data_IF_617685020682
#
_entry.id   IF_617685020682
#
_cell.length_a   1.000
_cell.length_b   1.000
_cell.length_c   1.000
_cell.angle_alpha   90.00
_cell.angle_beta   90.00
_cell.angle_gamma   90.00
#
_symmetry.space_group_name_H-M   'P 1'
#
loop_
_entity.id
_entity.type
_entity.pdbx_description
1 polymer ?
#
# COMPACT_ATOMS: atom_id res chain seq x y z
N UNK A 1 -13.19 27.07 38.99
CA UNK A 1 -13.41 26.32 37.72
C UNK A 1 -14.15 25.04 37.08
N UNK A 2 -14.71 24.72 37.90
CA UNK A 2 -15.86 22.98 37.59
C UNK A 2 -16.27 22.97 36.38
N UNK A 3 -17.12 23.98 36.48
CA UNK A 3 -18.74 24.19 35.57
C UNK A 3 -17.91 24.20 34.11
N UNK A 4 -17.38 24.73 33.61
CA UNK A 4 -17.11 24.72 31.91
C UNK A 4 -16.29 23.34 31.44
N UNK A 5 -15.63 22.80 32.33
CA UNK A 5 -15.00 21.67 31.94
C UNK A 5 -16.51 20.35 31.71
N UNK A 6 -17.11 20.20 33.08
CA UNK A 6 -18.65 19.37 32.34
C UNK A 6 -19.07 20.19 31.14
N UNK A 7 -19.82 21.00 31.08
CA UNK A 7 -20.25 21.69 30.14
C UNK A 7 -19.68 21.46 28.61
N UNK A 8 -18.15 21.39 28.63
CA UNK A 8 -17.55 20.78 27.45
C UNK A 8 -17.70 19.28 26.79
N UNK A 9 -17.53 18.81 28.29
CA UNK A 9 -17.28 17.19 27.94
C UNK A 9 -18.86 16.58 27.64
N UNK A 10 -20.20 17.31 28.36
CA UNK A 10 -21.38 17.32 28.04
C UNK A 10 -21.73 17.62 26.47
N UNK A 11 -20.75 18.42 25.88
CA UNK A 11 -21.03 19.29 24.73
C UNK A 11 -20.79 18.24 23.59
N UNK A 12 -19.41 17.61 23.64
CA UNK A 12 -18.61 16.48 22.73
C UNK A 12 -19.42 14.98 22.86
N UNK A 13 -19.69 14.72 24.27
CA UNK A 13 -21.02 13.86 24.13
C UNK A 13 -21.98 13.58 23.82
N UNK A 14 -22.21 15.17 23.36
CA UNK A 14 -23.79 15.25 22.09
C UNK A 14 -23.24 14.91 21.08
N UNK A 15 -22.18 15.76 20.58
CA UNK A 15 -22.02 15.66 19.59
C UNK A 15 -21.39 14.26 18.95
N UNK A 16 -20.62 13.59 19.53
CA UNK A 16 -20.17 12.33 19.70
C UNK A 16 -21.72 11.06 19.41
N UNK A 17 -22.46 11.58 20.15
CA UNK A 17 -24.14 10.90 19.93
C UNK A 17 -24.65 11.17 18.62
N UNK A 18 -24.57 12.82 18.20
CA UNK A 18 -25.26 13.09 16.92
C UNK A 18 -24.57 12.62 15.49
N UNK A 19 -23.36 12.38 15.69
CA UNK A 19 -22.12 11.45 14.63
C UNK A 19 -22.92 10.33 14.95
N UNK A 20 -22.89 9.59 15.61
CA UNK A 20 -23.22 7.91 15.68
C UNK A 20 -24.72 7.69 15.30
N UNK A 21 -25.19 8.84 15.85
CA UNK A 21 -26.96 8.52 15.29
C UNK A 21 -26.80 9.28 13.66
N UNK A 22 -26.05 10.16 13.23
CA UNK A 22 -26.18 10.40 11.54
C UNK A 22 -25.66 8.85 10.67
N UNK A 23 -24.35 8.27 11.30
CA UNK A 23 -24.09 7.38 10.79
C UNK A 23 -24.75 6.34 10.43
N UNK A 24 -25.55 5.85 11.89
CA UNK A 24 -26.58 4.93 11.85
C UNK A 24 -28.03 5.02 11.05
N UNK A 25 -27.99 6.64 11.00
CA UNK A 25 -28.76 7.08 9.78
C UNK A 25 -28.15 6.49 8.67
N UNK A 26 -27.17 7.34 8.12
CA UNK A 26 -26.62 7.08 7.17
C UNK A 26 -26.66 5.48 6.67
N UNK A 27 -26.20 4.41 7.42
CA UNK A 27 -26.36 3.08 7.19
C UNK A 27 -27.78 2.59 6.97
N UNK A 28 -28.62 3.42 7.13
CA UNK A 28 -30.16 3.11 7.10
C UNK A 28 -31.18 3.30 5.79
N UNK A 29 -30.04 4.97 5.57
CA UNK A 29 -30.34 5.59 4.18
C UNK A 29 -29.77 4.97 3.02
N UNK A 30 -28.67 4.15 3.11
CA UNK A 30 -28.31 3.78 2.12
C UNK A 30 -28.81 2.92 1.07
N UNK A 31 -29.62 3.28 0.17
CA UNK A 31 -29.68 2.32 -1.29
C UNK A 31 -28.59 1.78 -1.65
N UNK A 32 -28.76 0.17 -2.56
CA UNK A 32 -27.97 -0.21 -2.71
C UNK A 32 -27.41 -0.05 -3.93
N UNK A 33 -25.48 0.13 -3.94
CA UNK A 33 -24.22 0.97 -4.79
C UNK A 33 -25.13 0.27 -6.06
N UNK A 34 -24.97 1.14 -7.10
CA UNK A 34 -25.22 0.50 -8.51
C UNK A 34 -23.45 -0.56 -8.91
N UNK A 35 -23.85 -1.72 -9.26
CA UNK A 35 -22.64 -3.07 -8.88
C UNK A 35 -21.17 -2.49 -9.43
N UNK A 36 -21.38 -1.62 -10.29
CA UNK A 36 -19.92 -1.36 -10.74
C UNK A 36 -19.12 -0.61 -10.04
N UNK A 37 -19.29 0.49 -9.02
CA UNK A 37 -18.38 1.62 -8.79
C UNK A 37 -17.43 1.22 -7.39
N UNK A 38 -18.11 0.82 -6.61
CA UNK A 38 -17.32 0.44 -5.21
C UNK A 38 -17.64 1.14 -4.36
N UNK A 39 -17.27 1.49 -3.01
CA UNK A 39 -16.88 1.85 -1.87
C UNK A 39 -16.33 3.72 -2.25
N UNK A 40 -17.16 4.60 -1.93
CA UNK A 40 -16.14 6.00 -1.93
C UNK A 40 -15.87 6.67 -0.49
N UNK A 41 -14.49 7.50 -0.55
CA UNK A 41 -14.12 8.49 0.36
C UNK A 41 -14.87 9.19 0.97
N UNK A 42 -15.17 8.87 2.02
CA UNK A 42 -15.79 10.35 2.71
C UNK A 42 -14.94 11.63 2.57
N UNK A 43 -15.87 13.29 3.12
CA UNK A 43 -15.12 13.99 2.73
C UNK A 43 -13.72 14.28 3.52
N UNK A 44 -14.47 14.22 4.41
CA UNK A 44 -12.70 13.86 5.58
C UNK A 44 -11.71 13.12 4.78
N UNK A 45 -12.02 11.93 4.50
CA UNK A 45 -11.06 11.09 4.03
C UNK A 45 -10.23 11.13 2.41
N UNK A 46 -11.36 12.07 1.73
CA UNK A 46 -10.96 12.84 0.57
C UNK A 46 -9.96 13.64 0.79
N UNK A 47 -10.03 14.64 1.72
CA UNK A 47 -8.89 15.63 2.88
C UNK A 47 -8.22 15.15 3.03
N UNK A 48 -7.79 14.19 3.46
CA UNK A 48 -6.77 13.20 4.08
C UNK A 48 -6.05 12.60 2.16
N UNK A 49 -6.91 12.06 1.66
CA UNK A 49 -6.52 11.71 0.39
C UNK A 49 -5.27 12.89 -0.64
N UNK A 50 -6.14 13.43 -0.28
CA UNK A 50 -5.35 14.96 -1.22
C UNK A 50 -4.73 15.58 -0.05
N UNK A 51 -4.22 15.50 0.86
CA UNK A 51 -2.88 16.04 1.58
C UNK A 51 -1.91 15.31 1.24
N UNK A 52 -2.63 13.65 1.24
CA UNK A 52 -1.27 12.86 1.01
C UNK A 52 -0.99 12.53 -1.14
N UNK A 53 -1.51 13.38 -1.95
CA UNK A 53 -1.19 13.06 -2.89
C UNK A 53 -0.81 14.76 -3.16
N UNK A 54 -1.16 16.02 -2.83
CA UNK A 54 -0.54 17.32 -2.21
C UNK A 54 0.77 17.43 -2.18
N UNK A 55 1.28 16.02 -1.20
CA UNK A 55 2.76 15.90 -0.50
C UNK A 55 3.73 15.21 -1.34
N UNK A 56 2.88 14.03 -2.53
CA UNK A 56 3.36 13.74 -3.36
C UNK A 56 3.35 14.81 -4.79
N UNK A 57 2.78 15.64 -4.82
CA UNK A 57 3.00 16.68 -6.05
C UNK A 57 3.76 17.60 -5.59
N UNK A 58 3.85 17.72 -4.51
CA UNK A 58 4.18 19.54 -3.90
C UNK A 58 5.80 19.49 -4.07
N UNK A 59 6.41 18.20 -3.75
CA UNK A 59 7.97 17.60 -4.03
C UNK A 59 8.56 17.66 -5.32
N UNK A 60 8.06 18.05 -6.44
CA UNK A 60 8.08 18.24 -7.80
C UNK A 60 8.65 19.48 -8.36
N UNK A 61 8.38 20.57 -7.54
CA UNK A 61 8.38 21.91 -8.20
C UNK A 61 9.76 23.05 -7.74
N UNK A 62 10.41 21.83 -6.39
CA UNK A 62 11.19 22.73 -6.17
C UNK A 62 13.38 22.69 -6.58
N UNK A 63 12.78 22.40 -8.08
CA UNK A 63 14.39 22.13 -8.40
C UNK A 63 14.51 23.12 -9.99
N UNK A 64 14.15 24.18 -10.30
CA UNK A 64 14.14 24.36 -11.19
C UNK A 64 14.51 26.28 -11.41
N UNK A 65 14.75 27.12 -10.36
CA UNK A 65 15.42 28.09 -10.29
C UNK A 65 17.17 27.92 -9.86
N UNK A 66 17.95 27.49 -11.16
CA UNK A 66 19.32 28.45 -11.52
C UNK A 66 19.91 27.65 -12.65
N UNK A 67 19.28 27.91 -14.16
CA UNK A 67 20.54 28.52 -14.80
C UNK A 67 19.96 29.33 -15.69
N UNK A 68 21.19 30.40 -16.13
CA UNK A 68 20.64 31.73 -16.78
C UNK A 68 20.22 31.37 -18.35
N UNK A 69 19.25 32.95 -18.50
CA UNK A 69 19.97 33.72 -19.79
C UNK A 69 20.30 33.32 -20.70
N UNK A 70 19.22 32.71 -21.70
CA UNK A 70 19.40 33.65 -23.06
C UNK A 70 17.78 33.49 -24.04
N UNK A 71 16.98 34.22 -23.87
CA UNK A 71 16.21 33.81 -24.80
C UNK A 71 16.11 34.76 -26.48
N UNK A 72 15.97 33.44 -27.56
CA UNK A 72 15.53 33.92 -28.79
C UNK A 72 13.90 33.81 -29.19
N UNK A 73 13.10 34.87 -29.40
CA UNK A 73 12.01 35.16 -30.25
C UNK A 73 11.26 33.75 -30.51
N UNK A 74 9.58 34.32 -30.42
CA UNK A 74 8.62 33.45 -30.70
C UNK A 74 8.20 33.66 -32.11
N UNK A 75 8.04 32.28 -33.02
CA UNK A 75 7.62 32.85 -34.15
C UNK A 75 6.27 31.96 -33.51
N UNK A 76 5.41 32.47 -34.27
CA UNK A 76 3.78 32.73 -35.02
C UNK A 76 3.16 31.19 -35.02
N UNK A 77 2.51 30.88 -34.57
CA UNK A 77 1.64 29.35 -34.90
C UNK A 77 0.87 29.17 -36.75
N UNK A 78 1.16 28.04 -37.09
CA UNK A 78 0.47 27.75 -37.92
C UNK A 78 -0.69 26.81 -38.11
N UNK A 79 -1.99 26.72 -38.04
CA UNK A 79 -3.27 26.08 -38.61
C UNK A 79 -3.60 24.91 -38.46
N UNK A 80 -4.68 24.66 -38.21
CA UNK A 80 -5.55 23.08 -37.87
C UNK A 80 -5.19 22.15 -38.77
N UNK A 81 -4.29 21.55 -38.65
CA UNK A 81 -5.10 20.50 -39.66
C UNK A 81 -6.05 19.24 -39.42
N UNK A 82 -7.22 18.88 -39.98
CA UNK A 82 -7.78 17.72 -39.70
C UNK A 82 -7.30 16.81 -39.42
N UNK A 83 -8.42 15.75 -38.93
CA UNK A 83 -7.87 14.10 -39.10
C UNK A 83 -9.24 13.69 -39.77
N UNK A 84 -8.86 13.28 -40.97
CA UNK A 84 -9.40 12.34 -41.69
C UNK A 84 -9.22 11.25 -41.08
N UNK A 85 -10.21 10.38 -40.50
CA UNK A 85 -9.88 9.08 -40.38
C UNK A 85 -11.46 8.59 -39.59
N UNK A 86 -12.41 8.30 -40.57
CA UNK A 86 -13.48 7.07 -40.54
C UNK A 86 -13.13 5.95 -39.05
N UNK A 87 -13.95 6.06 -38.07
CA UNK A 87 -14.05 4.71 -37.14
C UNK A 87 -15.15 4.34 -37.85
N UNK A 88 -14.81 2.84 -38.32
CA UNK A 88 -15.24 1.96 -38.77
C UNK A 88 -16.14 1.38 -37.49
N UNK A 89 -17.23 1.83 -38.05
CA UNK A 89 -18.52 1.48 -37.11
C UNK A 89 -19.06 0.19 -36.88
N UNK A 90 -18.79 -0.89 -38.20
CA UNK A 90 -19.34 -2.20 -38.21
C UNK A 90 -18.63 -3.36 -37.27
N UNK A 91 -17.23 -2.74 -37.04
CA UNK A 91 -17.28 -3.83 -36.04
C UNK A 91 -16.83 -4.17 -34.35
N UNK A 92 -18.04 -3.25 -34.26
CA UNK A 92 -18.41 -2.72 -32.86
C UNK A 92 -19.77 -3.70 -32.84
N UNK A 93 -20.35 -4.04 -33.71
CA UNK A 93 -21.99 -3.75 -33.25
C UNK A 93 -22.23 -5.42 -33.97
N UNK A 94 -20.96 -5.99 -34.52
CA UNK A 94 -21.12 -7.34 -34.49
C UNK A 94 -20.57 -8.48 -33.08
N UNK A 95 -20.31 -7.80 -31.85
CA UNK A 95 -19.93 -8.33 -30.98
C UNK A 95 -21.33 -8.55 -29.95
N UNK A 96 -22.72 -7.76 -30.33
CA UNK A 96 -24.23 -7.96 -29.43
C UNK A 96 -24.72 -9.02 -29.99
N UNK A 97 -24.18 -10.16 -30.59
CA UNK A 97 -25.28 -10.97 -31.00
C UNK A 97 -24.48 -12.24 -31.37
N UNK A 98 -23.98 -12.77 -30.05
CA UNK A 98 -23.60 -14.30 -30.05
C UNK A 98 -24.68 -14.89 -28.60
N UNK A 99 -25.13 -16.05 -28.66
CA UNK A 99 -26.12 -16.30 -27.27
C UNK A 99 -24.63 -16.78 -26.33
N UNK A 100 -25.76 -16.49 -25.20
CA UNK A 100 -24.83 -17.00 -23.96
C UNK A 100 -24.83 -18.13 -23.94
N UNK A 101 -23.65 -18.25 -24.28
CA UNK A 101 -23.10 -19.84 -23.76
C UNK A 101 -23.14 -19.41 -21.71
N UNK A 102 -23.22 -20.12 -21.37
CA UNK A 102 -23.32 -20.68 -19.62
C UNK A 102 -22.12 -20.32 -19.66
N UNK A 103 -21.32 -19.19 -18.88
CA UNK A 103 -20.24 -19.14 -18.82
C UNK A 103 -20.14 -19.50 -16.79
N UNK A 104 -20.98 -20.62 -16.48
CA UNK A 104 -19.95 -20.94 -15.26
C UNK A 104 -18.90 -21.39 -15.47
N UNK A 105 -17.93 -20.29 -14.17
CA UNK A 105 -16.78 -20.17 -13.79
C UNK A 105 -16.43 -22.07 -13.72
N UNK A 106 -15.23 -22.09 -14.28
CA UNK A 106 -14.16 -23.56 -14.49
C UNK A 106 -14.27 -23.77 -12.42
N UNK A 107 -14.60 -25.15 -12.21
CA UNK A 107 -14.69 -25.29 -10.61
C UNK A 107 -12.96 -24.94 -10.17
N UNK A 108 -12.70 -24.39 -8.98
CA UNK A 108 -11.43 -24.05 -8.33
C UNK A 108 -10.86 -25.27 -8.36
N UNK A 109 -9.19 -25.39 -8.66
CA UNK A 109 -8.29 -25.99 -8.99
C UNK A 109 -8.38 -26.59 -7.31
N UNK A 110 -8.98 -28.37 -7.03
CA UNK A 110 -8.67 -28.52 -5.57
C UNK A 110 -6.75 -29.06 -5.72
N UNK A 111 -5.99 -28.49 -5.76
CA UNK A 111 -4.58 -28.80 -5.15
C UNK A 111 -4.20 -27.01 -4.66
N UNK A 112 -2.92 -27.69 -4.68
CA UNK A 112 -1.48 -26.46 -4.76
C UNK A 112 -1.89 -24.87 -5.49
N UNK A 113 -2.40 -23.95 -5.40
CA UNK A 113 -2.61 -23.01 -5.89
C UNK A 113 -1.73 -22.20 -6.54
N UNK A 114 -0.23 -22.51 -6.24
CA UNK A 114 0.85 -22.30 -6.35
C UNK A 114 1.41 -22.59 -7.80
N UNK A 115 1.04 -24.14 -7.80
CA UNK A 115 1.45 -24.95 -9.14
C UNK A 115 0.43 -24.08 -10.18
N UNK A 116 -0.79 -23.90 -10.27
CA UNK A 116 -1.65 -23.55 -10.75
C UNK A 116 -0.96 -21.83 -11.23
N UNK A 117 -0.04 -21.07 -10.34
CA UNK A 117 0.61 -19.75 -10.42
C UNK A 117 1.68 -19.73 -11.89
N UNK A 118 1.99 -21.14 -11.80
CA UNK A 118 3.47 -21.38 -12.84
C UNK A 118 2.79 -21.25 -14.60
N UNK A 119 1.32 -21.88 -14.32
CA UNK A 119 0.64 -21.40 -15.84
C UNK A 119 0.37 -20.82 -16.56
N UNK A 120 0.96 -19.77 -17.83
CA UNK A 120 0.58 -18.58 -18.51
C UNK A 120 -0.38 -18.27 -18.43
N UNK A 121 -1.95 -19.30 -18.41
CA UNK A 121 -2.74 -19.35 -18.66
C UNK A 121 -3.51 -18.56 -17.67
N UNK A 122 -3.14 -19.09 -16.39
CA UNK A 122 -3.63 -18.78 -14.84
C UNK A 122 -2.60 -17.40 -14.36
N UNK A 123 -1.36 -17.37 -14.88
CA UNK A 123 -1.05 -16.09 -14.36
C UNK A 123 -2.07 -14.55 -14.19
N UNK A 124 -2.50 -14.82 -15.19
CA UNK A 124 -3.69 -13.64 -15.62
C UNK A 124 -4.46 -13.33 -14.78
N UNK A 125 -4.77 -14.88 -13.54
CA UNK A 125 -6.05 -14.98 -12.60
C UNK A 125 -5.58 -14.49 -11.32
N UNK A 126 -4.13 -14.92 -11.30
CA UNK A 126 -3.73 -14.78 -9.73
C UNK A 126 -2.66 -14.13 -9.50
N UNK A 127 -3.21 -12.65 -8.73
CA UNK A 127 -2.15 -11.49 -9.04
C UNK A 127 -1.65 -11.74 -7.20
N UNK A 128 -0.49 -11.49 -7.07
CA UNK A 128 0.03 -11.34 -5.30
C UNK A 128 0.31 -10.07 -5.04
N UNK A 129 -0.33 -9.52 -4.52
CA UNK A 129 -0.41 -8.27 -3.29
C UNK A 129 0.79 -8.54 -2.51
N UNK A 130 1.77 -7.40 -3.06
CA UNK A 130 3.05 -7.57 -2.20
C UNK A 130 2.63 -6.78 -0.84
N UNK A 131 2.14 -5.91 -0.53
CA UNK A 131 1.51 -4.78 0.45
C UNK A 131 -0.20 -4.12 0.03
N UNK A 132 -1.31 -4.31 0.66
CA UNK A 132 -1.82 -3.62 1.28
C UNK A 132 -1.66 -3.16 3.01
N UNK A 133 -1.50 -1.73 2.93
CA UNK A 133 -1.84 -0.81 3.84
C UNK A 133 -2.77 -0.42 4.10
N UNK A 134 -3.49 -1.19 5.04
CA UNK A 134 -4.68 -0.94 6.10
C UNK A 134 -4.42 0.42 6.93
N UNK A 135 -5.14 1.64 7.12
CA UNK A 135 -4.85 2.55 8.75
C UNK A 135 -5.91 2.18 9.43
N UNK A 136 -7.22 1.35 9.41
CA UNK A 136 -8.33 0.74 10.18
C UNK A 136 -8.50 -0.28 9.70
N UNK A 137 -9.14 -0.64 11.03
CA UNK A 137 -9.75 -2.47 10.97
C UNK A 137 -10.84 -2.60 9.41
N UNK A 138 -11.41 -1.46 9.20
CA UNK A 138 -12.49 -1.17 8.60
C UNK A 138 -11.95 -1.05 7.00
N UNK A 139 -10.58 -0.95 6.59
CA UNK A 139 -9.82 -1.25 5.27
C UNK A 139 -9.59 -2.50 5.04
N UNK A 140 -9.24 -3.27 6.38
CA UNK A 140 -9.00 -4.43 6.59
C UNK A 140 -10.11 -5.64 5.83
N UNK A 141 -11.32 -5.05 6.46
CA UNK A 141 -12.63 -5.91 6.32
C UNK A 141 -13.04 -5.54 4.78
N UNK A 142 -13.00 -4.32 4.58
CA UNK A 142 -12.88 -3.84 2.99
C UNK A 142 -12.19 -4.72 1.51
N UNK A 143 -10.94 -4.50 2.36
CA UNK A 143 -10.25 -5.76 1.31
C UNK A 143 -10.05 -7.26 1.55
N UNK A 144 -10.37 -7.61 2.93
CA UNK A 144 -11.38 -9.07 2.66
C UNK A 144 -12.26 -8.63 1.92
N UNK A 145 -13.11 -8.22 1.99
CA UNK A 145 -14.69 -8.43 0.86
C UNK A 145 -14.44 -8.53 0.02
N UNK A 146 -13.31 -7.36 -0.67
CA UNK A 146 -13.26 -7.27 -1.78
C UNK A 146 -12.70 -8.29 -2.94
N UNK A 147 -11.74 -9.27 -1.96
CA UNK A 147 -10.94 -10.60 -2.63
C UNK A 147 -12.74 -11.61 -2.76
N UNK A 148 -12.99 -11.51 -1.79
CA UNK A 148 -14.53 -12.27 -1.79
C UNK A 148 -15.61 -12.29 -2.69
N UNK A 149 -15.52 -10.77 -3.27
CA UNK A 149 -16.74 -10.21 -4.23
C UNK A 149 -16.07 -11.38 -5.56
N UNK A 150 -15.22 -11.80 -5.68
CA UNK A 150 -15.05 -13.21 -6.86
C UNK A 150 -14.56 -12.60 -8.44
N UNK A 151 -15.40 -11.53 -8.45
CA UNK A 151 -15.48 -10.77 -10.14
C UNK A 151 -13.98 -10.61 -10.32
N UNK A 152 -13.50 -9.95 -9.53
CA UNK A 152 -12.13 -9.11 -9.79
C UNK A 152 -11.05 -9.91 -9.70
N UNK A 153 -10.53 -10.69 -9.04
CA UNK A 153 -9.12 -12.11 -8.91
C UNK A 153 -9.75 -12.75 -7.70
N UNK A 154 -10.06 -13.85 -8.50
CA UNK A 154 -10.39 -14.94 -7.42
C UNK A 154 -9.68 -16.01 -6.65
N UNK A 155 -8.08 -15.47 -7.24
CA UNK A 155 -6.85 -16.09 -6.74
C UNK A 155 -5.97 -15.24 -5.85
N UNK A 156 -6.06 -13.97 -6.22
CA UNK A 156 -5.11 -12.66 -5.43
C UNK A 156 -4.96 -13.19 -4.10
N UNK A 157 -3.74 -13.57 -3.91
CA UNK A 157 -2.90 -13.21 -2.26
C UNK A 157 -2.82 -12.43 -2.16
N UNK A 158 -2.53 -11.89 -1.08
CA UNK A 158 -2.16 -10.58 -0.31
C UNK A 158 -1.45 -10.29 1.66
N UNK A 159 -0.55 -9.53 1.03
CA UNK A 159 -0.13 -9.13 2.79
C UNK A 159 -0.89 -8.05 3.00
N UNK A 160 -1.65 -7.59 3.85
CA UNK A 160 -2.00 -7.08 4.81
C UNK A 160 -1.11 -6.26 5.55
N UNK A 161 -0.62 -5.33 5.48
CA UNK A 161 0.30 -4.33 6.43
C UNK A 161 -0.59 -3.77 7.30
N UNK A 162 -0.04 -3.44 8.87
CA UNK A 162 -1.14 -2.28 9.44
C UNK A 162 0.09 -1.63 10.58
N UNK A 163 -0.20 -0.70 10.74
CA UNK A 163 0.85 0.17 11.81
C UNK A 163 0.04 -0.24 13.26
N UNK A 164 1.01 -0.53 13.94
CA UNK A 164 0.61 -0.96 15.74
C UNK A 164 0.18 0.74 15.98
N UNK A 165 -0.65 0.88 16.76
CA UNK A 165 -0.68 2.26 17.37
C UNK A 165 0.52 2.60 18.40
N UNK A 166 0.69 3.52 18.62
CA UNK A 166 1.90 4.27 19.54
C UNK A 166 0.85 3.75 21.02
N UNK A 167 1.35 3.21 22.09
CA UNK A 167 1.09 3.00 23.28
C UNK A 167 2.18 4.31 24.55
N UNK A 168 1.50 5.34 24.67
CA UNK A 168 1.81 6.10 25.84
C UNK A 168 1.29 5.56 27.22
N UNK A 169 2.17 5.99 28.30
CA UNK A 169 1.48 5.65 29.60
C UNK A 169 -0.51 5.88 30.12
N UNK A 170 -0.49 7.26 29.46
CA UNK A 170 -1.30 7.75 29.50
C UNK A 170 -2.76 6.64 28.52
N UNK A 171 -2.35 5.70 27.33
CA UNK A 171 -3.10 5.30 26.38
C UNK A 171 -3.60 4.11 26.82
N UNK A 172 -3.07 3.67 27.60
CA UNK A 172 -3.40 1.66 28.10
C UNK A 172 -4.71 1.91 29.13
N UNK A 173 -5.48 3.38 29.19
CA UNK A 173 -6.66 3.35 29.63
C UNK A 173 -7.68 3.69 28.75
N UNK A 174 -7.64 5.00 27.38
CA UNK A 174 -8.55 5.47 26.91
C UNK A 174 -8.33 5.32 25.28
N UNK A 175 -7.65 4.98 23.98
CA UNK A 175 -7.98 4.57 22.41
C UNK A 175 -6.92 4.21 22.11
N UNK A 176 -6.64 3.41 21.65
CA UNK A 176 -6.05 2.44 20.68
C UNK A 176 -5.10 1.12 20.93
N UNK A 177 -6.13 -0.26 21.57
CA UNK A 177 -5.55 -1.26 21.99
C UNK A 177 -4.42 -2.21 20.67
N UNK A 178 -3.53 -2.12 20.71
CA UNK A 178 -2.67 -2.67 19.61
C UNK A 178 -3.75 -4.39 19.86
N UNK A 179 -3.89 -4.83 20.91
CA UNK A 179 -4.27 -6.31 20.80
C UNK A 179 -5.77 -6.05 19.93
N UNK A 180 -6.60 -5.02 20.23
CA UNK A 180 -8.12 -4.73 18.88
C UNK A 180 -7.45 -5.06 17.56
N UNK A 181 -6.47 -4.19 17.45
CA UNK A 181 -6.08 -4.09 15.83
C UNK A 181 -5.31 -5.75 15.81
N UNK A 182 -4.38 -6.20 16.34
CA UNK A 182 -4.06 -8.26 15.65
C UNK A 182 -5.53 -8.46 15.64
N UNK A 183 -5.98 -8.93 17.01
CA UNK A 183 -7.36 -9.74 17.13
C UNK A 183 -8.46 -9.08 15.31
N UNK A 184 -8.71 -7.76 14.49
CA UNK A 184 -9.36 -7.56 13.79
C UNK A 184 -8.14 -7.94 12.43
N UNK A 185 -7.26 -7.84 12.75
CA UNK A 185 -6.18 -8.37 11.40
C UNK A 185 -6.14 -9.88 11.20
N UNK A 186 -6.66 -10.37 12.41
CA UNK A 186 -6.37 -12.29 12.14
C UNK A 186 -8.14 -12.65 11.95
N UNK A 187 -8.72 -11.77 12.57
CA UNK A 187 -10.22 -12.69 12.48
C UNK A 187 -10.68 -12.42 10.68
N UNK A 188 -9.94 -11.07 9.93
CA UNK A 188 -9.99 -11.24 8.88
C UNK A 188 -8.89 -11.79 7.83
N UNK A 189 -7.61 -12.22 8.45
CA UNK A 189 -6.60 -13.01 7.84
C UNK A 189 -7.76 -14.75 8.27
N UNK A 190 -8.31 -15.25 8.89
CA UNK A 190 -8.78 -16.56 9.02
C UNK A 190 -10.14 -16.57 7.59
N UNK A 191 -10.00 -17.92 7.53
CA UNK A 191 -10.70 -18.71 6.07
C UNK A 191 -10.11 -17.68 5.11
N UNK A 192 -8.66 -16.79 4.60
CA UNK A 192 -8.76 -16.33 3.71
C UNK A 192 -7.16 -16.51 3.26
N UNK A 193 -6.53 -15.95 1.88
CA UNK A 193 -5.38 -16.39 1.21
C UNK A 193 -4.49 -14.74 1.84
N UNK A 194 -5.13 -14.71 2.61
CA UNK A 194 -4.06 -13.32 3.48
C UNK A 194 -3.49 -13.64 4.49
N UNK A 195 -1.93 -12.59 4.29
CA UNK A 195 -0.77 -13.08 5.44
C UNK A 195 -1.05 -11.32 5.77
N UNK A 196 0.12 -10.81 7.19
CA UNK A 196 0.32 -9.64 7.88
C UNK A 196 2.04 -9.41 7.37
N UNK A 197 1.71 -8.29 7.86
CA UNK A 197 2.61 -7.51 8.49
C UNK A 197 2.12 -6.29 9.80
N UNK A 198 3.04 -6.77 10.67
CA UNK A 198 3.33 -5.59 11.64
C UNK A 198 4.03 -5.01 12.01
N UNK A 199 4.02 -3.47 12.61
CA UNK A 199 4.95 -2.98 12.70
C UNK A 199 4.63 -1.21 13.69
N UNK A 200 5.53 -1.02 14.32
CA UNK A 200 5.14 0.77 14.93
C UNK A 200 5.84 1.85 13.90
N UNK A 201 5.22 2.21 13.25
CA UNK A 201 5.83 2.95 12.29
C UNK A 201 6.36 4.24 13.01
N UNK A 202 7.31 5.12 11.77
CA UNK A 202 7.83 6.41 12.62
C UNK A 202 6.89 7.50 13.56
N UNK A 203 5.87 7.24 13.15
CA UNK A 203 4.53 8.19 13.80
C UNK A 203 3.81 7.30 15.13
N UNK A 204 3.86 6.48 15.03
CA UNK A 204 3.65 5.86 15.92
C UNK A 204 4.64 5.25 17.19
N UNK A 205 5.32 6.39 18.02
CA UNK A 205 6.23 5.76 18.60
C UNK A 205 5.72 5.63 20.08
N UNK A 206 6.56 4.13 20.18
CA UNK A 206 6.08 3.37 21.65
C UNK A 206 7.12 3.97 23.21
N UNK A 207 6.30 4.79 23.65
CA UNK A 207 7.23 5.31 25.60
C UNK A 207 8.52 4.40 25.69
N UNK A 208 7.81 3.20 25.66
CA UNK A 208 8.58 2.02 26.41
C UNK A 208 9.10 1.18 24.83
N UNK A 209 10.37 1.24 24.74
CA UNK A 209 10.83 0.13 23.85
C UNK A 209 10.84 -1.17 23.73
N UNK A 210 11.27 -1.54 25.29
CA UNK A 210 10.57 -3.68 25.78
C UNK A 210 9.60 -3.46 25.90
N UNK A 211 8.68 -2.66 25.90
CA UNK A 211 6.96 -2.82 25.93
C UNK A 211 6.91 -3.69 24.60
N UNK A 212 7.65 -2.77 23.50
CA UNK A 212 6.85 -2.91 22.18
C UNK A 212 7.75 -4.21 21.63
N UNK A 213 8.68 -4.50 21.86
CA UNK A 213 9.71 -5.81 21.69
C UNK A 213 9.04 -6.72 22.57
N UNK A 214 8.84 -7.07 23.65
CA UNK A 214 7.84 -7.87 24.35
C UNK A 214 6.21 -7.95 23.52
N UNK A 215 5.39 -7.30 23.31
CA UNK A 215 4.43 -7.54 22.63
C UNK A 215 4.61 -7.80 21.08
N UNK A 216 5.43 -7.28 20.22
CA UNK A 216 5.90 -7.72 19.03
C UNK A 216 6.35 -9.38 18.73
N UNK A 217 7.26 -9.92 20.07
CA UNK A 217 7.53 -10.79 20.16
C UNK A 217 6.81 -11.75 20.14
N UNK A 218 5.51 -11.45 21.64
CA UNK A 218 4.51 -12.64 21.70
C UNK A 218 3.76 -12.55 20.60
N UNK A 219 2.91 -11.62 19.50
CA UNK A 219 2.45 -11.29 18.41
C UNK A 219 2.45 -12.36 17.59
N UNK A 220 4.14 -12.19 17.19
CA UNK A 220 4.72 -13.43 16.04
C UNK A 220 4.74 -14.80 16.38
N UNK A 221 4.78 -14.72 18.08
CA UNK A 221 4.64 -16.71 18.58
C UNK A 221 3.19 -16.74 17.95
N UNK A 222 2.31 -15.72 18.90
CA UNK A 222 0.91 -15.57 18.73
C UNK A 222 0.27 -16.45 17.27
N UNK A 223 0.91 -15.76 16.49
CA UNK A 223 0.44 -16.31 14.93
C UNK A 223 1.11 -15.77 14.30
N UNK A 224 0.66 -17.49 13.18
CA UNK A 224 2.04 -17.65 12.42
C UNK A 224 1.97 -17.24 10.52
N UNK A 225 0.13 -16.35 10.55
CA UNK A 225 0.06 -15.38 9.50
C UNK A 225 0.97 -14.43 9.39
N UNK A 226 1.37 -13.43 10.15
CA UNK A 226 2.11 -12.75 10.16
C UNK A 226 3.79 -13.23 9.34
N UNK A 227 4.13 -12.43 8.27
CA UNK A 227 5.26 -13.19 7.94
C UNK A 227 6.19 -11.56 7.59
N UNK A 228 6.08 -10.73 7.41
CA UNK A 228 7.21 -9.45 7.22
C UNK A 228 6.66 -8.62 8.88
N UNK A 229 7.80 -7.65 8.62
CA UNK A 229 7.36 -6.28 9.86
C UNK A 229 7.37 -5.18 9.31
N UNK A 230 6.49 -4.56 9.33
CA UNK A 230 5.93 -3.21 9.15
C UNK A 230 4.71 -2.65 8.45
N UNK A 231 4.78 -1.73 8.11
CA UNK A 231 5.14 -0.37 7.86
C UNK A 231 6.55 0.04 9.09
N UNK A 232 7.69 0.11 9.00
CA UNK A 232 8.47 0.38 9.87
C UNK A 232 9.26 1.71 9.14
N UNK A 233 10.04 2.87 9.86
CA UNK A 233 10.90 3.62 9.07
C UNK A 233 11.20 4.86 9.74
N UNK A 234 11.28 6.04 8.86
CA UNK A 234 11.92 7.34 9.50
C UNK A 234 10.76 8.01 8.40
N UNK A 235 10.55 9.50 9.56
CA UNK A 235 9.36 10.61 8.87
C UNK A 235 10.42 12.02 9.33
N UNK A 236 11.05 12.40 9.18
CA UNK A 236 12.14 13.63 9.66
C UNK A 236 11.34 14.68 9.40
N UNK A 237 10.11 15.24 8.47
CA UNK A 237 8.76 15.99 8.56
C UNK A 237 8.26 15.72 9.95
N UNK A 238 7.94 14.99 10.20
CA UNK A 238 6.78 14.72 11.54
C UNK A 238 7.30 15.24 12.85
N UNK A 239 7.21 16.54 12.97
CA UNK A 239 7.79 17.15 14.21
C UNK A 239 7.55 16.37 15.74
N UNK A 240 6.30 15.82 15.62
CA UNK A 240 5.99 15.48 17.42
C UNK A 240 7.12 14.49 17.56
N UNK A 241 8.01 13.67 17.01
CA UNK A 241 9.19 12.63 17.08
C UNK A 241 9.86 12.80 16.62
N UNK A 242 11.22 13.24 17.73
CA UNK A 242 12.57 13.25 17.11
C UNK A 242 13.46 11.79 16.32
N UNK A 243 14.57 12.51 15.55
CA UNK A 243 14.55 11.32 14.24
C UNK A 243 15.42 10.31 14.87
N UNK A 244 16.24 10.62 16.28
CA UNK A 244 17.10 9.83 17.41
C UNK A 244 16.10 8.69 17.84
N UNK A 245 14.94 9.59 18.01
CA UNK A 245 14.46 8.25 18.62
C UNK A 245 13.18 7.95 17.76
N UNK A 246 13.17 8.01 16.30
CA UNK A 246 12.50 7.48 15.50
C UNK A 246 13.14 6.20 14.92
N UNK A 247 14.79 6.56 15.35
CA UNK A 247 15.72 5.61 14.52
C UNK A 247 16.18 4.36 15.78
N UNK A 248 15.80 4.70 17.08
CA UNK A 248 16.47 3.76 17.82
C UNK A 248 15.09 2.74 17.81
N UNK A 249 13.60 3.22 17.50
CA UNK A 249 12.44 2.09 17.61
C UNK A 249 12.35 1.28 15.92
N UNK A 250 13.13 2.37 15.16
CA UNK A 250 13.55 1.38 13.78
C UNK A 250 15.01 0.45 14.23
N UNK A 251 15.69 0.56 14.59
CA UNK A 251 16.56 0.16 15.10
C UNK A 251 15.84 -1.87 15.64
N UNK A 252 15.41 -1.39 17.12
CA UNK A 252 14.78 -2.14 17.39
C UNK A 252 14.23 -3.41 16.73
N UNK A 253 12.97 -2.66 16.18
CA UNK A 253 12.42 -3.68 15.19
C UNK A 253 13.09 -4.30 14.09
N UNK A 254 13.94 -3.87 13.31
CA UNK A 254 14.76 -4.56 12.48
C UNK A 254 15.91 -5.52 13.06
N UNK A 255 16.06 -5.88 14.08
CA UNK A 255 16.63 -6.78 15.51
C UNK A 255 15.48 -7.90 15.19
N UNK A 256 14.21 -7.67 15.86
CA UNK A 256 13.29 -8.22 15.64
C UNK A 256 13.15 -9.03 14.89
N UNK A 257 13.16 -8.38 13.80
CA UNK A 257 12.83 -9.20 12.38
C UNK A 257 13.92 -10.06 11.89
N UNK A 258 15.54 -9.76 11.97
CA UNK A 258 16.18 -10.91 12.14
C UNK A 258 16.19 -12.14 12.59
N UNK A 259 15.61 -11.80 14.34
CA UNK A 259 15.42 -12.44 15.16
C UNK A 259 14.42 -14.06 14.49
N UNK A 260 13.07 -13.38 14.03
CA UNK A 260 11.86 -14.19 13.56
C UNK A 260 12.43 -14.43 12.07
N UNK A 261 13.44 -14.65 11.44
CA UNK A 261 14.08 -14.47 10.02
C UNK A 261 12.96 -14.07 9.24
N UNK A 262 12.37 -12.62 9.00
CA UNK A 262 11.29 -11.86 8.52
C UNK A 262 11.97 -11.12 7.83
N UNK A 263 11.12 -10.71 6.78
CA UNK A 263 11.39 -9.24 5.81
C UNK A 263 10.84 -8.34 6.32
N UNK A 264 11.23 -7.16 5.96
CA UNK A 264 10.73 -5.76 6.76
C UNK A 264 10.05 -4.99 5.68
N UNK A 265 8.85 -4.26 5.61
CA UNK A 265 8.61 -2.74 5.11
C UNK A 265 9.07 -1.55 5.40
N UNK A 266 9.88 -1.16 4.82
CA UNK A 266 10.46 -0.27 5.18
C UNK A 266 9.86 1.29 4.70
N UNK A 267 9.58 2.56 5.60
CA UNK A 267 8.97 3.47 4.90
C UNK A 267 10.19 4.87 5.32
N UNK A 268 10.28 5.78 4.12
CA UNK A 268 11.56 6.59 4.24
C UNK A 268 10.68 8.23 3.75
N UNK A 269 10.86 8.86 4.73
CA UNK A 269 10.65 10.83 3.97
C UNK A 269 11.29 11.12 4.64
N UNK A 270 11.85 11.97 3.33
CA UNK A 270 13.32 12.77 3.64
C UNK A 270 14.34 12.88 4.75
N UNK A 271 14.50 11.36 4.85
CA UNK A 271 15.51 10.79 6.20
C UNK A 271 16.66 9.68 5.66
N UNK A 272 16.81 10.26 4.19
CA UNK A 272 17.82 9.46 3.64
C UNK A 272 18.88 8.64 4.32
N UNK A 273 19.90 9.85 4.60
CA UNK A 273 21.12 10.42 5.41
C UNK A 273 20.97 9.06 6.86
N UNK A 274 20.14 9.74 8.04
CA UNK A 274 19.97 9.28 8.92
C UNK A 274 19.07 7.04 8.72
N UNK A 275 18.50 6.81 7.61
CA UNK A 275 18.36 5.68 7.51
C UNK A 275 19.19 5.18 6.87
N UNK A 276 20.50 5.21 5.99
CA UNK A 276 21.49 4.68 5.37
C UNK A 276 22.09 4.45 6.86
N UNK A 277 22.90 5.31 7.67
CA UNK A 277 23.10 4.98 9.22
C UNK A 277 22.68 3.99 10.17
N UNK A 278 21.18 4.74 10.03
CA UNK A 278 20.84 3.23 11.12
C UNK A 278 20.70 1.71 10.66
N UNK A 279 20.76 1.62 9.24
CA UNK A 279 21.04 0.19 8.45
C UNK A 279 22.13 -0.01 8.34
N UNK A 280 23.12 1.12 8.22
CA UNK A 280 24.58 0.68 8.49
C UNK A 280 24.94 -0.03 10.27
N UNK A 281 24.47 0.69 10.67
CA UNK A 281 24.92 0.27 12.16
C UNK A 281 24.21 -1.26 12.34
N UNK A 282 22.92 -1.14 12.19
CA UNK A 282 21.89 -2.38 12.63
C UNK A 282 23.00 -3.68 11.59
N UNK A 283 23.14 -3.57 10.58
CA UNK A 283 23.47 -4.70 9.32
C UNK A 283 24.86 -4.97 10.27
N UNK A 284 25.64 -3.70 10.86
CA UNK A 284 27.20 -4.01 11.46
C UNK A 284 27.16 -5.40 12.72
N UNK A 285 25.78 -4.78 13.50
CA UNK A 285 25.65 -5.15 14.84
C UNK A 285 24.94 -6.79 14.56
N UNK A 286 24.26 -6.61 13.26
CA UNK A 286 23.29 -8.49 13.11
C UNK A 286 24.38 -9.45 12.13
N UNK A 287 25.48 -8.77 11.22
CA UNK A 287 26.61 -9.08 10.63
C UNK A 287 25.67 -9.21 8.80
N UNK A 288 24.00 -9.45 8.99
CA UNK A 288 23.24 -8.99 7.67
C UNK A 288 22.11 -8.55 8.36
N UNK A 289 21.30 -7.84 7.42
CA UNK A 289 20.32 -7.16 7.11
C UNK A 289 19.23 -8.03 7.31
N UNK A 290 17.85 -8.31 8.04
CA UNK A 290 16.91 -9.14 7.26
C UNK A 290 16.23 -8.21 5.53
N UNK A 291 15.87 -9.44 4.82
CA UNK A 291 14.92 -8.78 3.49
C UNK A 291 14.21 -7.56 3.19
N UNK A 292 14.82 -6.06 2.94
CA UNK A 292 13.86 -5.43 2.87
C UNK A 292 13.36 -5.08 1.56
N UNK A 293 12.32 -4.24 1.79
CA UNK A 293 11.02 -3.74 0.96
C UNK A 293 11.07 -1.79 1.14
N UNK A 294 11.23 -1.53 0.06
CA UNK A 294 11.11 0.16 -0.39
C UNK A 294 9.53 -0.01 -0.13
N UNK A 295 8.85 0.38 0.69
CA UNK A 295 7.25 0.26 0.82
C UNK A 295 6.25 1.51 -0.03
N UNK A 296 7.12 2.89 0.61
CA UNK A 296 6.65 4.05 -0.61
C UNK A 296 7.13 3.39 -2.52
N UNK A 297 6.55 4.25 -3.11
CA UNK A 297 6.53 4.33 -4.36
C UNK A 297 7.69 5.53 -4.43
N UNK A 298 9.06 5.12 -4.81
CA UNK A 298 10.45 5.50 -5.11
C UNK A 298 9.71 7.32 -5.43
N UNK A 299 10.39 8.44 -4.57
CA UNK A 299 10.19 9.66 -4.55
C UNK A 299 10.86 10.97 -5.06
N UNK A 300 12.43 10.00 -5.26
CA UNK A 300 13.57 10.76 -5.52
C UNK A 300 14.71 10.03 -6.20
N UNK A 301 15.75 10.73 -6.30
CA UNK A 301 16.72 9.76 -6.85
C UNK A 301 17.54 8.46 -5.63
N UNK A 302 17.84 10.10 -4.67
CA UNK A 302 18.51 9.36 -3.08
C UNK A 302 17.37 8.27 -2.55
N UNK A 303 16.00 8.02 -2.61
CA UNK A 303 15.42 7.18 -2.78
C UNK A 303 15.68 5.78 -3.48
N UNK A 304 15.66 5.69 -4.17
CA UNK A 304 16.58 4.97 -5.62
C UNK A 304 17.64 4.24 -5.04
N UNK A 305 18.16 5.42 -4.92
CA UNK A 305 20.17 5.21 -4.36
C UNK A 305 19.94 4.15 -3.35
N UNK A 306 19.15 4.56 -2.32
CA UNK A 306 19.13 3.99 -0.68
C UNK A 306 18.57 2.51 -0.78
N UNK A 307 17.35 2.61 -1.83
CA UNK A 307 16.67 1.22 -2.05
C UNK A 307 18.05 -0.05 -2.43
N UNK A 308 18.95 0.59 -3.78
CA UNK A 308 19.78 -0.42 -4.45
C UNK A 308 20.91 -0.41 -3.57
N UNK A 309 21.58 0.47 -2.79
CA UNK A 309 23.03 0.31 -2.08
C UNK A 309 22.18 -0.79 -1.14
N UNK A 310 21.07 -0.94 -0.09
CA UNK A 310 20.58 -2.13 0.50
C UNK A 310 19.72 -3.14 -0.35
N UNK A 311 19.79 -3.25 -1.36
CA UNK A 311 19.23 -4.45 -2.22
C UNK A 311 18.12 -4.20 -1.73
N UNK A 312 16.80 -3.80 -1.64
CA UNK A 312 15.81 -3.60 -1.15
C UNK A 312 15.08 -4.39 -2.69
N UNK A 313 13.66 -4.62 -2.01
CA UNK A 313 12.67 -4.67 -3.36
C UNK A 313 12.37 -3.41 -3.43
N UNK A 314 11.82 -3.83 -4.58
CA UNK A 314 10.44 -1.92 -5.10
C UNK A 314 9.54 -2.44 -5.17
N UNK A 315 8.18 -1.70 -4.83
CA UNK A 315 6.84 -2.08 -5.09
C UNK A 315 6.47 -1.21 -6.30
N UNK A 316 5.86 -1.80 -7.22
CA UNK A 316 5.23 -1.32 -8.35
C UNK A 316 3.56 -0.69 -7.45
N UNK A 317 3.66 -0.03 -7.80
CA UNK A 317 2.26 0.92 -6.42
C UNK A 317 1.32 1.64 -7.09
N UNK A 318 0.36 2.11 -7.29
CA UNK A 318 -0.84 3.08 -7.98
C UNK A 318 -0.24 4.57 -8.45
N UNK A 319 0.83 5.10 -7.90
CA UNK A 319 1.57 6.54 -7.95
C UNK A 319 1.78 6.00 -9.39
N UNK A 320 2.49 4.95 -10.00
CA UNK A 320 3.42 4.60 -11.28
C UNK A 320 2.29 4.71 -12.27
N UNK A 321 1.04 4.72 -12.04
CA UNK A 321 -0.10 5.02 -13.03
C UNK A 321 0.01 6.40 -13.41
N UNK A 322 -0.08 7.24 -12.71
CA UNK A 322 0.64 8.46 -13.58
C UNK A 322 1.08 8.75 -14.73
N UNK A 323 0.55 9.02 -16.25
CA UNK A 323 1.07 9.19 -17.19
C UNK A 323 2.59 9.84 -17.25
N UNK A 324 2.91 11.11 -16.45
CA UNK A 324 4.11 11.19 -16.17
C UNK A 324 4.84 11.13 -15.04
N UNK A 325 4.62 10.22 -14.46
CA UNK A 325 5.80 9.60 -13.06
C UNK A 325 7.07 9.63 -13.39
N UNK A 326 7.55 10.86 -12.25
CA UNK A 326 8.77 11.15 -12.35
C UNK A 326 9.73 10.64 -12.18
N UNK A 327 9.51 9.31 -11.22
CA UNK A 327 10.65 8.58 -11.12
C UNK A 327 10.72 7.70 -12.00
N UNK A 328 10.18 7.10 -12.98
CA UNK A 328 9.62 6.01 -13.82
C UNK A 328 11.14 5.26 -14.28
N UNK A 329 12.20 6.38 -14.27
CA UNK A 329 13.67 6.04 -14.90
C UNK A 329 14.20 4.95 -12.97
N UNK A 330 13.85 5.10 -12.25
CA UNK A 330 14.28 4.10 -11.20
C UNK A 330 13.85 2.55 -11.30
N UNK A 331 12.83 2.65 -11.74
CA UNK A 331 11.72 1.47 -11.90
C UNK A 331 12.32 0.27 -13.50
N UNK A 332 12.52 1.26 -14.26
CA UNK A 332 13.28 0.92 -15.87
C UNK A 332 14.96 0.75 -15.34
N UNK A 333 15.58 1.48 -14.54
CA UNK A 333 16.80 0.36 -13.63
C UNK A 333 17.04 -0.42 -13.17
N UNK A 334 15.71 -0.68 -12.08
CA UNK A 334 15.57 -1.67 -11.25
C UNK A 334 16.05 -3.25 -12.00
N UNK A 335 16.44 -4.14 -11.32
CA UNK A 335 16.58 -5.77 -11.47
C UNK A 335 14.90 -6.09 -11.51
N UNK A 336 14.61 -6.45 -12.46
CA UNK A 336 13.04 -7.32 -12.95
C UNK A 336 12.83 -7.85 -11.56
N UNK A 337 14.12 -8.90 -11.32
CA UNK A 337 13.99 -9.86 -9.88
C UNK A 337 13.81 -9.01 -8.32
N UNK A 338 13.41 -7.65 -8.44
CA UNK A 338 13.45 -6.62 -7.23
C UNK A 338 12.47 -6.23 -7.05
N UNK A 339 11.34 -5.90 -8.46
CA UNK A 339 9.81 -5.77 -8.20
C UNK A 339 9.18 -6.37 -7.64
N UNK A 340 8.11 -5.97 -6.75
CA UNK A 340 6.94 -6.58 -6.02
C UNK A 340 5.63 -5.51 -6.54
N UNK A 341 4.27 -6.59 -7.03
CA UNK A 341 3.16 -5.60 -7.33
C UNK A 341 2.46 -5.77 -6.26
N UNK A 342 2.32 -4.17 -5.71
CA UNK A 342 1.58 -3.93 -4.61
C UNK A 342 0.42 -2.84 -4.58
N UNK A 343 -0.78 -2.97 -3.84
CA UNK A 343 -1.92 -1.93 -3.98
C UNK A 343 -0.87 -0.80 -3.27
N UNK A 344 -0.27 -1.17 -2.43
CA UNK A 344 -0.01 0.10 -1.23
C UNK A 344 -0.99 0.91 -0.49
N UNK A 345 -1.63 2.17 0.02
CA UNK A 345 -2.68 2.26 0.84
C UNK A 345 -3.70 2.46 0.32
N UNK A 346 -4.85 1.88 1.64
CA UNK A 346 -6.19 1.98 1.34
C UNK A 346 -6.78 3.47 0.86
N UNK A 347 -5.71 4.48 0.89
CA UNK A 347 -6.19 5.91 0.11
C UNK A 347 -5.63 5.63 -1.14
N UNK A 348 -5.09 5.54 -1.68
CA UNK A 348 -3.90 5.59 -3.14
C UNK A 348 -4.75 4.95 -3.84
N UNK A 349 -6.26 5.34 -4.56
CA UNK A 349 -6.10 4.69 -5.66
C UNK A 349 -5.67 4.62 -7.06
N UNK A 350 -5.27 4.32 -8.24
CA UNK A 350 -4.70 4.41 -9.31
C UNK A 350 -5.37 5.39 -9.90
N UNK A 351 -4.92 5.78 -10.99
CA UNK A 351 -4.83 7.42 -11.41
C UNK A 351 -6.43 6.58 -12.46
N UNK A 352 -7.32 7.68 -12.80
CA UNK A 352 -9.01 7.58 -13.18
C UNK A 352 -9.59 6.96 -12.14
N UNK A 353 -9.16 6.73 -10.83
CA UNK A 353 -10.11 6.00 -9.58
C UNK A 353 -9.95 6.98 -8.34
N UNK A 354 -9.94 8.06 -8.95
CA UNK A 354 -9.21 9.29 -7.23
C UNK A 354 -10.69 8.79 -6.87
N UNK A 355 -10.96 9.62 -5.82
CA UNK A 355 -11.76 9.66 -4.60
C UNK A 355 -12.27 8.18 -4.30
N UNK A 356 -12.07 7.01 -4.54
CA UNK A 356 -12.27 5.89 -4.37
C UNK A 356 -11.16 4.87 -3.24
N UNK A 357 -11.73 4.28 -2.28
CA UNK A 357 -10.93 3.30 -1.67
C UNK A 357 -9.85 2.51 -2.98
N UNK A 358 -8.69 2.49 -2.05
CA UNK A 358 -7.70 1.29 -2.86
C UNK A 358 -8.47 0.04 -2.62
N UNK A 359 -8.53 -0.86 -3.58
CA UNK A 359 -9.02 -2.16 -3.72
C UNK A 359 -7.93 -3.25 -4.83
N UNK A 360 -7.45 -4.28 -4.16
CA UNK A 360 -7.25 -5.24 -5.43
C UNK A 360 -7.36 -5.55 -6.60
N UNK A 361 -8.60 -5.38 -6.60
CA UNK A 361 -9.06 -5.29 -8.18
C UNK A 361 -8.05 -4.05 -9.32
N UNK A 362 -7.89 -3.19 -8.50
CA UNK A 362 -6.46 -2.17 -8.98
C UNK A 362 -5.11 -2.55 -9.31
N UNK A 363 -4.73 -3.40 -8.49
CA UNK A 363 -3.42 -4.09 -9.13
C UNK A 363 -3.12 -3.99 -10.64
N UNK A 364 -3.91 -4.11 -11.59
CA UNK A 364 -3.93 -4.47 -12.64
C UNK A 364 -3.75 -3.41 -13.40
N UNK A 365 -4.42 -2.29 -13.10
CA UNK A 365 -3.70 -0.49 -13.27
C UNK A 365 -1.87 -0.30 -13.15
N UNK A 366 -1.68 -0.56 -11.99
CA UNK A 366 -0.55 -0.60 -11.54
C UNK A 366 0.45 -1.69 -12.31
N UNK A 367 -0.17 -2.77 -13.00
CA UNK A 367 0.61 -3.63 -13.96
C UNK A 367 1.07 -3.66 -15.01
N UNK A 368 -0.29 -3.03 -15.61
CA UNK A 368 -0.55 -2.53 -16.87
C UNK A 368 0.11 -1.21 -17.55
N UNK A 369 0.36 -0.17 -16.22
CA UNK A 369 0.91 0.78 -16.59
C UNK A 369 2.59 0.68 -16.47
N UNK A 370 3.15 -0.51 -15.48
CA UNK A 370 4.64 -0.11 -15.66
C UNK A 370 4.82 -1.56 -16.42
N UNK A 371 4.22 -2.38 -16.74
CA UNK A 371 4.68 -3.34 -18.16
C UNK A 371 4.94 -2.43 -19.10
N UNK A 372 3.86 -1.24 -19.78
CA UNK A 372 3.77 -0.78 -20.87
C UNK A 372 5.25 0.20 -20.73
N UNK A 373 5.58 0.92 -19.24
CA UNK A 373 6.97 1.65 -19.02
C UNK A 373 8.25 0.79 -18.85
N UNK A 374 8.40 -0.27 -18.69
CA UNK A 374 8.94 -1.45 -18.79
C UNK A 374 9.40 -1.76 -20.59
N UNK A 375 8.55 -1.69 -21.45
CA UNK A 375 8.25 -2.38 -22.58
C UNK A 375 8.16 -3.93 -22.81
N UNK A 376 7.51 -4.81 -21.52
CA UNK A 376 6.67 -5.58 -21.64
C UNK A 376 5.75 -5.85 -21.66
N UNK A 377 5.40 -7.82 -21.83
CA UNK A 377 4.03 -8.29 -21.45
C UNK A 377 3.55 -8.00 -19.96
N UNK A 378 2.11 -7.87 -19.93
CA UNK A 378 2.03 -7.72 -18.31
C UNK A 378 1.81 -8.77 -18.00
N UNK A 379 1.57 -10.62 -18.83
CA UNK A 379 2.15 -11.22 -18.70
C UNK A 379 3.32 -11.93 -17.76
N UNK A 380 4.19 -11.53 -18.24
CA UNK A 380 5.89 -11.82 -18.26
C UNK A 380 5.87 -10.92 -16.69
N UNK A 381 5.14 -10.00 -16.52
CA UNK A 381 5.64 -8.98 -15.20
C UNK A 381 4.84 -10.03 -14.09
N UNK A 382 3.56 -10.08 -14.36
CA UNK A 382 2.81 -10.43 -13.62
C UNK A 382 3.78 -11.96 -12.57
N UNK A 383 4.06 -12.75 -13.94
CA UNK A 383 5.06 -14.28 -13.57
C UNK A 383 6.41 -13.63 -12.52
N UNK A 384 6.35 -12.77 -12.87
CA UNK A 384 8.12 -12.06 -12.33
C UNK A 384 7.87 -11.52 -11.12
N UNK A 385 6.64 -10.74 -10.85
CA UNK A 385 6.14 -10.11 -9.51
C UNK A 385 5.73 -11.06 -8.26
N UNK A 386 5.42 -12.81 -8.78
CA UNK A 386 4.80 -13.60 -8.24
C UNK A 386 6.06 -13.97 -7.83
N UNK A 387 7.04 -14.49 -8.40
CA UNK A 387 8.05 -15.40 -8.32
C UNK A 387 8.77 -14.51 -7.35
N UNK A 388 9.02 -13.36 -7.26
CA UNK A 388 9.54 -12.72 -6.67
C UNK A 388 8.87 -12.60 -4.95
N UNK A 389 7.97 -12.72 -5.29
CA UNK A 389 7.24 -12.44 -3.65
C UNK A 389 6.84 -14.10 -3.14
N UNK A 390 7.25 -14.70 -4.19
CA UNK A 390 7.11 -16.37 -3.07
C UNK A 390 8.56 -16.31 -2.60
N UNK A 391 9.53 -16.39 -3.03
CA UNK A 391 11.10 -15.91 -3.04
C UNK A 391 11.32 -15.42 -1.97
N UNK A 392 10.49 -14.01 -1.58
CA UNK A 392 10.97 -13.38 -0.75
C UNK A 392 10.32 -13.70 0.61
N UNK A 393 8.87 -14.43 0.54
CA UNK A 393 7.96 -14.84 1.64
C UNK A 393 7.74 -16.41 1.23
N UNK A 394 8.39 -17.39 2.12
CA UNK A 394 8.41 -18.71 1.57
C UNK A 394 7.02 -19.23 1.91
N UNK A 395 6.70 -18.56 3.26
CA UNK A 395 5.41 -19.05 4.01
C UNK A 395 3.93 -18.98 3.37
N UNK A 396 4.46 -17.69 2.04
CA UNK A 396 3.07 -18.31 1.43
C UNK A 396 2.71 -19.39 0.42
N UNK A 397 3.96 -19.92 0.28
CA UNK A 397 4.30 -21.18 -1.05
C UNK A 397 3.51 -22.74 0.04
N UNK A 398 4.11 -22.62 1.48
CA UNK A 398 3.73 -23.52 2.03
C UNK A 398 2.37 -23.55 2.73
N UNK A 399 1.62 -22.26 3.09
CA UNK A 399 0.29 -22.47 3.54
C UNK A 399 -0.82 -22.68 2.45
#
# INVERSE_FOLDING_TARGET
MSTKKEGFFKSITGALDEVINEVKADIKAMTPPDKQKGPQLSREQQQKAAQIQAVLSQNSSGLAETVMDEAPEIPTEPEAAKPDTELDTEALNKAENQPEKSNKPAPLPTGNLWLALQEESLANRIRADACYHALTPADIRNYRKALQNEKASPLTLGIVAVNLPALTDEDLETKADPDIIVQALYEALDETRLFAAIGAGPRQLWSNPQALDDFLTQTLNDHPKIIAIGPIGLDEPFAPYTLPQQQEQLALQLEIAADFQLPVFLTNRKSHTAMADTLNATKTKLGKLPPLVHFDAIQSKEDYDLARTFGMYLTIRPELTAPDFPHSGAYKSAPLKKLLLASGSALVAPHGHSGHFNQPKFLQNSLAATAKMLSMKELSLAATTNANLTTLFPQITSA
#
